data_IF_552682912778
#
_entry.id   IF_552682912778
#
_cell.length_a   1.000
_cell.length_b   1.000
_cell.length_c   1.000
_cell.angle_alpha   90.00
_cell.angle_beta   90.00
_cell.angle_gamma   90.00
#
_symmetry.space_group_name_H-M   'P 1'
#
loop_
_entity.id
_entity.type
_entity.pdbx_description
1 polymer ?
#
# COMPACT_ATOMS: atom_id res chain seq x y z
N UNK A 1 20.79 -12.59 -1.08
CA UNK A 1 20.58 -13.74 -0.05
C UNK A 1 19.23 -13.59 0.49
N UNK A 2 18.66 -14.66 0.85
CA UNK A 2 17.03 -14.77 1.25
C UNK A 2 17.30 -15.15 2.83
N UNK A 3 16.69 -14.28 3.59
CA UNK A 3 16.32 -14.14 4.86
C UNK A 3 14.72 -14.60 5.20
N UNK A 4 14.38 -15.56 4.74
CA UNK A 4 13.04 -16.61 5.38
C UNK A 4 13.08 -16.33 6.66
N UNK A 5 12.16 -15.34 7.39
CA UNK A 5 12.67 -15.19 8.80
C UNK A 5 10.95 -16.33 9.53
N UNK A 6 11.81 -17.65 9.72
CA UNK A 6 10.93 -18.86 9.92
C UNK A 6 9.99 -18.52 11.50
N UNK A 7 8.98 -18.06 11.23
CA UNK A 7 8.28 -18.00 12.66
C UNK A 7 8.22 -19.22 13.41
N UNK A 8 8.83 -19.78 13.99
CA UNK A 8 9.09 -20.58 14.58
C UNK A 8 8.13 -20.73 15.93
N UNK A 9 7.04 -21.73 15.88
CA UNK A 9 6.25 -21.93 16.84
C UNK A 9 6.53 -22.99 18.11
N UNK A 10 7.21 -22.64 19.32
CA UNK A 10 7.69 -23.55 20.20
C UNK A 10 6.07 -24.00 20.91
N UNK A 11 5.40 -25.17 21.19
CA UNK A 11 4.38 -25.42 21.71
C UNK A 11 4.50 -25.59 22.93
N UNK A 12 3.38 -26.08 23.49
CA UNK A 12 2.88 -26.71 24.91
C UNK A 12 2.62 -26.53 26.12
N UNK A 13 1.69 -26.16 26.70
CA UNK A 13 1.55 -26.57 27.63
C UNK A 13 -0.32 -26.23 27.61
N UNK A 14 -0.93 -27.53 28.35
CA UNK A 14 -2.53 -27.76 27.87
C UNK A 14 -2.95 -26.99 29.26
N UNK A 15 -4.02 -26.02 28.82
CA UNK A 15 -5.25 -25.04 29.80
C UNK A 15 -6.13 -25.24 28.62
N UNK A 16 -7.44 -25.45 28.80
CA UNK A 16 -8.81 -25.70 28.45
C UNK A 16 -8.89 -23.67 27.97
N UNK A 17 -8.48 -22.94 27.30
CA UNK A 17 -8.67 -21.66 27.11
C UNK A 17 -9.44 -21.77 25.48
N UNK A 18 -10.42 -21.20 25.36
CA UNK A 18 -11.14 -21.33 23.95
C UNK A 18 -10.04 -20.11 23.09
N UNK A 19 -9.50 -20.28 22.61
CA UNK A 19 -8.23 -19.73 21.40
C UNK A 19 -9.30 -18.91 20.34
N UNK A 20 -9.24 -17.94 20.39
CA UNK A 20 -9.50 -16.44 19.29
C UNK A 20 -8.03 -17.18 18.47
N UNK A 21 -8.23 -17.60 17.39
CA UNK A 21 -7.22 -18.24 16.41
C UNK A 21 -6.60 -16.88 15.76
N UNK A 22 -5.42 -16.21 16.49
CA UNK A 22 -5.25 -14.82 16.08
C UNK A 22 -4.07 -15.54 14.90
N UNK A 23 -4.43 -15.60 13.43
CA UNK A 23 -3.63 -15.77 12.23
C UNK A 23 -3.00 -14.66 12.49
N UNK A 24 -1.71 -15.08 12.14
CA UNK A 24 -0.25 -14.20 11.93
C UNK A 24 -0.81 -13.25 10.89
N UNK A 25 -1.28 -11.93 10.68
CA UNK A 25 -1.36 -11.63 9.46
C UNK A 25 0.30 -11.10 9.04
N UNK A 26 0.72 -11.43 8.54
CA UNK A 26 1.55 -10.37 7.89
C UNK A 26 1.80 -9.46 7.10
N UNK A 27 1.95 -8.25 8.04
CA UNK A 27 2.17 -6.91 7.83
C UNK A 27 2.86 -7.03 6.67
N UNK A 28 2.20 -6.77 5.55
CA UNK A 28 3.10 -6.20 4.33
C UNK A 28 4.17 -5.46 4.73
N UNK A 29 5.56 -4.84 4.30
CA UNK A 29 6.57 -4.97 4.67
C UNK A 29 6.12 -3.81 3.92
N UNK A 30 6.36 -2.55 4.57
CA UNK A 30 6.06 -1.08 4.37
C UNK A 30 7.42 -0.19 4.04
N UNK A 31 8.23 -0.75 4.54
CA UNK A 31 9.87 -0.27 4.05
C UNK A 31 10.25 -0.59 2.94
N UNK A 32 9.63 -1.95 2.11
CA UNK A 32 10.10 -2.26 0.62
C UNK A 32 8.80 -1.40 0.07
N UNK A 33 7.33 -1.17 0.41
CA UNK A 33 6.73 -0.61 -0.13
C UNK A 33 7.18 0.96 -0.20
N UNK A 34 7.89 1.18 0.61
CA UNK A 34 8.45 2.90 0.50
C UNK A 34 9.13 3.40 -0.44
N UNK A 35 10.14 2.09 -0.35
CA UNK A 35 11.26 2.11 -1.54
C UNK A 35 10.93 1.87 -2.96
N UNK A 36 9.96 1.03 -3.13
CA UNK A 36 9.14 1.09 -4.90
C UNK A 36 8.55 2.38 -5.10
N UNK A 37 7.72 2.72 -3.97
CA UNK A 37 7.30 4.20 -4.28
C UNK A 37 8.46 5.41 -4.61
N UNK A 38 9.07 5.33 -3.75
CA UNK A 38 10.11 6.47 -4.06
C UNK A 38 11.28 6.41 -5.39
N UNK A 39 11.09 4.94 -5.74
CA UNK A 39 11.68 4.30 -7.38
C UNK A 39 10.88 4.81 -8.93
N UNK A 40 9.72 4.37 -8.37
CA UNK A 40 8.42 4.41 -9.33
C UNK A 40 7.59 5.30 -9.40
N UNK A 41 6.87 5.80 -8.29
CA UNK A 41 5.98 6.94 -7.98
C UNK A 41 6.43 8.18 -7.49
N UNK A 42 7.13 8.32 -6.94
CA UNK A 42 7.36 10.19 -6.47
C UNK A 42 7.73 10.63 -7.30
N UNK A 43 8.51 10.19 -8.56
CA UNK A 43 8.99 11.06 -9.56
C UNK A 43 7.79 12.33 -10.13
N UNK A 44 6.50 12.12 -10.02
CA UNK A 44 5.24 12.28 -10.76
C UNK A 44 4.52 12.92 -9.45
N UNK A 45 4.36 12.12 -8.13
CA UNK A 45 2.91 11.84 -6.93
C UNK A 45 3.97 12.79 -5.88
N UNK A 46 5.46 13.22 -6.00
CA UNK A 46 5.91 13.73 -4.99
C UNK A 46 6.75 12.62 -3.63
N UNK A 47 7.42 13.00 -2.90
CA UNK A 47 8.21 12.08 -2.27
C UNK A 47 7.25 11.88 -1.15
N UNK A 48 6.16 12.54 -0.80
CA UNK A 48 5.11 13.37 0.08
C UNK A 48 3.63 13.15 -0.34
N UNK A 49 3.68 12.02 -1.42
CA UNK A 49 2.47 12.00 -2.27
C UNK A 49 1.54 13.10 -2.26
N UNK A 50 2.16 14.29 -2.57
CA UNK A 50 1.28 15.07 -2.92
C UNK A 50 0.44 15.75 -4.10
N UNK A 51 1.51 14.45 -4.99
CA UNK A 51 1.47 15.14 -6.33
C UNK A 51 2.14 16.28 -6.69
N UNK A 52 3.38 16.69 -6.38
CA UNK A 52 3.75 17.92 -6.89
C UNK A 52 5.31 17.58 -6.92
N UNK A 53 6.15 16.07 -7.41
CA UNK A 53 7.06 15.45 -7.90
C UNK A 53 7.85 16.18 -9.20
N UNK A 54 9.09 16.34 -9.05
CA UNK A 54 10.12 17.39 -10.38
C UNK A 54 9.49 16.82 -11.42
N UNK A 55 9.06 15.24 -11.92
CA UNK A 55 8.19 15.30 -13.15
C UNK A 55 6.74 15.73 -13.76
N UNK A 56 6.23 15.94 -12.08
CA UNK A 56 4.65 16.59 -12.16
C UNK A 56 4.25 17.73 -13.88
N UNK A 57 4.93 18.81 -13.84
CA UNK A 57 4.70 19.57 -15.11
C UNK A 57 5.01 18.86 -16.23
N UNK A 58 5.72 17.52 -16.35
CA UNK A 58 5.54 17.09 -17.68
C UNK A 58 4.13 16.05 -18.20
N UNK A 59 3.37 16.22 -17.12
CA UNK A 59 2.09 15.61 -17.37
C UNK A 59 0.90 16.75 -17.83
N UNK A 60 0.26 15.83 -18.69
CA UNK A 60 -1.00 16.92 -19.41
C UNK A 60 -2.27 16.79 -18.09
N UNK A 61 -2.24 16.45 -17.08
CA UNK A 61 -2.58 16.25 -15.87
C UNK A 61 -1.97 16.15 -14.55
N UNK A 62 -2.76 17.22 -13.54
CA UNK A 62 -2.05 17.34 -12.78
C UNK A 62 -1.98 15.73 -11.72
N UNK A 63 -0.37 15.24 -10.74
CA UNK A 63 -0.39 14.03 -10.56
C UNK A 63 -1.43 14.28 -9.11
N UNK A 64 -2.41 13.04 -8.76
CA UNK A 64 -3.27 12.82 -7.73
C UNK A 64 -2.50 12.97 -6.54
N UNK A 65 -2.97 13.62 -5.53
CA UNK A 65 -2.33 13.36 -3.87
C UNK A 65 -3.21 12.45 -3.34
N UNK A 66 -1.66 11.48 -3.15
CA UNK A 66 -2.54 10.18 -2.59
C UNK A 66 -2.98 10.12 -1.43
N UNK A 67 -2.17 11.31 -0.67
CA UNK A 67 -3.05 11.31 0.81
C UNK A 67 -3.96 11.94 1.25
N UNK A 68 -5.09 11.96 -0.04
CA UNK A 68 -6.38 12.38 0.14
C UNK A 68 -7.63 11.03 -0.08
N UNK A 69 -6.69 9.64 -0.56
CA UNK A 69 -7.27 8.67 -1.28
C UNK A 69 -8.32 8.03 -0.98
N UNK A 70 -8.48 7.97 1.13
CA UNK A 70 -9.57 7.71 1.70
C UNK A 70 -10.59 8.91 1.82
N UNK A 71 -10.16 10.01 2.12
CA UNK A 71 -11.14 10.88 2.18
C UNK A 71 -12.11 10.96 0.93
N UNK A 72 -11.64 11.36 -0.55
CA UNK A 72 -12.26 11.04 -1.18
C UNK A 72 -13.38 9.84 -1.67
N UNK A 73 -13.09 8.49 -0.96
CA UNK A 73 -13.39 7.63 -0.34
C UNK A 73 -14.40 7.15 0.40
N UNK A 74 -15.21 8.24 0.97
CA UNK A 74 -16.18 8.42 2.04
C UNK A 74 -15.51 8.00 3.44
N UNK A 75 -13.97 8.14 3.27
CA UNK A 75 -13.15 7.89 4.67
C UNK A 75 -12.27 6.33 4.67
N UNK A 76 -12.58 5.68 3.57
CA UNK A 76 -12.33 4.36 3.23
C UNK A 76 -10.90 4.28 2.60
N UNK A 77 -9.78 3.36 2.96
CA UNK A 77 -9.10 3.19 2.07
C UNK A 77 -9.27 2.11 1.28
N UNK A 78 -9.45 2.22 -0.15
CA UNK A 78 -10.15 0.43 -0.52
C UNK A 78 -8.33 0.13 -1.51
N UNK A 79 -7.82 -0.60 -0.12
CA UNK A 79 -6.30 -1.21 -1.38
C UNK A 79 -6.73 -2.09 -2.31
N UNK A 80 -7.84 -2.37 -2.35
CA UNK A 80 -7.89 -3.54 -3.86
C UNK A 80 -8.17 -2.77 -4.99
N UNK A 81 -9.02 -1.72 -4.69
CA UNK A 81 -9.10 -0.40 -5.97
C UNK A 81 -8.23 -0.39 -6.33
N UNK A 82 -7.27 0.73 -5.28
CA UNK A 82 -5.88 1.17 -5.76
C UNK A 82 -4.86 0.31 -6.25
N UNK A 83 -4.51 -1.05 -5.99
CA UNK A 83 -3.99 -2.13 -6.31
C UNK A 83 -4.56 -1.90 -8.08
N UNK A 84 -5.84 -2.08 -8.51
CA UNK A 84 -6.26 -2.57 -9.95
C UNK A 84 -5.61 -1.50 -10.75
N UNK A 85 -5.72 -0.03 -9.97
CA UNK A 85 -5.61 1.33 -10.62
C UNK A 85 -4.20 1.31 -11.08
N UNK A 86 -3.26 0.75 -10.25
CA UNK A 86 -1.41 1.07 -10.38
C UNK A 86 -1.43 -0.29 -11.43
N UNK A 87 -2.22 -1.31 -11.66
CA UNK A 87 -1.59 -2.45 -12.33
C UNK A 87 -2.20 -2.41 -13.53
N UNK A 88 -3.44 -1.38 -14.09
CA UNK A 88 -3.87 -0.89 -15.08
C UNK A 88 -5.09 -2.35 -15.28
N UNK A 89 -5.88 -2.65 -14.51
CA UNK A 89 -6.78 -3.40 -14.43
C UNK A 89 -8.18 -2.84 -14.36
N UNK A 90 -8.36 -1.55 -13.69
CA UNK A 90 -9.46 -0.23 -14.06
C UNK A 90 -8.64 0.62 -14.50
N UNK A 91 -8.32 0.89 -15.98
CA UNK A 91 -7.70 2.20 -16.35
C UNK A 91 -9.14 2.95 -16.18
N UNK A 92 -10.34 2.95 -15.55
CA UNK A 92 -11.28 4.02 -16.40
C UNK A 92 -11.76 4.59 -15.55
N UNK A 93 -11.22 4.88 -14.32
CA UNK A 93 -11.70 6.44 -13.56
C UNK A 93 -10.86 7.53 -13.68
N UNK A 94 -11.23 8.10 -14.55
CA UNK A 94 -11.06 9.63 -15.66
C UNK A 94 -11.83 10.15 -14.04
N UNK A 95 -10.10 11.10 -13.39
CA UNK A 95 -10.40 11.67 -12.52
C UNK A 95 -11.75 13.39 -12.81
N UNK A 96 -12.60 13.27 -11.83
CA UNK A 96 -13.53 14.53 -12.21
C UNK A 96 -12.99 15.90 -12.54
#
# INVERSE_FOLDING_TARGET
MNRQRRCLVAGAFAAIITTASVTPTCAQDADKGEVEFLLNCAGCHGADGKGSGPQSGKLDAKAADLTLLAKHNHGTFDAGAIYQKIDGRNPAQKPP
#
